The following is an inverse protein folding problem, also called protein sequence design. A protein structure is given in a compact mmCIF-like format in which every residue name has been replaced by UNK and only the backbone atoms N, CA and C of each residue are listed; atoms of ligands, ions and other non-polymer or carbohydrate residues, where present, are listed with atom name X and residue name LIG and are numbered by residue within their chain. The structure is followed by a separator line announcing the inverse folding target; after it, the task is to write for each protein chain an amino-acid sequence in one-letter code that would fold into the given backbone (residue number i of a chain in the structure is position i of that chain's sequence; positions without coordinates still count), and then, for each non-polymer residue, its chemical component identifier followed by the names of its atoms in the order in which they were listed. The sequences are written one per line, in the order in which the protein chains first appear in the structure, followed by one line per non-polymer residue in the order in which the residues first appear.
data_IF_236021989235
#
_entry.id   IF_236021989235
#
_cell.length_a   1.000
_cell.length_b   1.000
_cell.length_c   1.000
_cell.angle_alpha   90.00
_cell.angle_beta   90.00
_cell.angle_gamma   90.00
#
_symmetry.space_group_name_H-M   'P 1'
#
loop_
_entity.id
_entity.type
_entity.pdbx_description
1 polymer ?
#
# COMPACT_ATOMS: atom_id res chain seq x y z
N UNK A 1 -46.07 9.23 -13.17
CA UNK A 1 -45.70 8.77 -11.58
C UNK A 1 -44.87 8.00 -11.90
N UNK A 2 -43.76 7.90 -12.43
CA UNK A 2 -42.59 6.84 -11.65
C UNK A 2 -41.58 7.47 -12.29
N UNK A 3 -40.63 7.92 -11.60
CA UNK A 3 -39.29 9.17 -12.07
C UNK A 3 -38.74 7.86 -11.95
N UNK A 4 -37.45 8.01 -13.08
CA UNK A 4 -35.95 7.16 -13.13
C UNK A 4 -35.25 7.12 -12.15
N UNK A 5 -35.46 6.31 -11.34
CA UNK A 5 -33.58 6.21 -10.68
C UNK A 5 -32.92 6.46 -10.69
N UNK A 6 -32.00 7.96 -10.19
CA UNK A 6 -30.51 7.97 -10.84
C UNK A 6 -29.57 6.55 -10.88
N UNK A 7 -29.62 5.96 -11.50
CA UNK A 7 -27.87 5.31 -11.37
C UNK A 7 -27.20 5.69 -11.40
N UNK A 8 -26.52 6.30 -10.32
CA UNK A 8 -25.46 7.27 -10.31
C UNK A 8 -24.51 6.27 -10.08
N UNK A 9 -23.73 6.45 -11.48
CA UNK A 9 -22.78 5.41 -12.08
C UNK A 9 -21.62 6.28 -10.33
N UNK A 10 -21.49 5.01 -9.60
CA UNK A 10 -20.53 5.27 -8.68
C UNK A 10 -18.95 5.04 -9.54
N UNK A 11 -18.28 6.18 -9.70
CA UNK A 11 -17.31 5.88 -10.10
C UNK A 11 -16.48 5.45 -8.49
N UNK A 12 -15.97 3.84 -9.68
CA UNK A 12 -14.92 3.38 -8.09
C UNK A 12 -13.44 3.96 -8.77
N UNK A 13 -13.48 5.02 -8.53
CA UNK A 13 -12.06 5.74 -8.33
C UNK A 13 -11.40 4.95 -7.07
N UNK A 14 -11.00 3.69 -7.00
CA UNK A 14 -10.22 3.81 -5.71
C UNK A 14 -8.85 4.26 -5.11
N UNK A 15 -9.63 5.31 -4.59
CA UNK A 15 -9.38 6.45 -3.97
C UNK A 15 -8.20 5.66 -2.54
N UNK A 16 -7.31 5.62 -2.43
CA UNK A 16 -6.48 5.40 -1.56
C UNK A 16 -6.55 6.17 -0.32
N UNK A 17 -7.50 6.76 -0.19
CA UNK A 17 -7.68 7.78 1.36
C UNK A 17 -6.77 7.25 2.65
N UNK A 18 -6.32 8.16 2.93
CA UNK A 18 -5.81 8.36 4.48
C UNK A 18 -6.45 8.15 5.09
N UNK A 19 -6.61 6.46 5.79
CA UNK A 19 -7.09 5.90 7.31
C UNK A 19 -6.23 5.85 8.43
N UNK A 20 -6.71 6.07 9.06
CA UNK A 20 -5.76 6.15 10.88
C UNK A 20 -6.48 4.62 11.59
N UNK A 21 -5.45 3.31 11.19
CA UNK A 21 -5.57 1.86 11.89
C UNK A 21 -4.96 2.13 13.77
N UNK A 22 -5.96 1.74 14.38
CA UNK A 22 -4.77 1.46 15.72
C UNK A 22 -3.85 0.62 15.62
N UNK A 23 -2.43 0.76 16.55
CA UNK A 23 -1.35 -0.10 16.03
C UNK A 23 -1.11 -1.80 15.83
N UNK A 24 -2.34 -2.19 16.66
CA UNK A 24 -1.99 -3.48 16.39
C UNK A 24 -3.18 -4.00 15.69
N UNK A 25 -3.90 -3.33 14.59
CA UNK A 25 -4.56 -3.66 13.58
C UNK A 25 -3.89 -3.43 12.32
N UNK A 26 -3.04 -2.57 12.23
CA UNK A 26 -2.50 -1.99 11.27
C UNK A 26 -1.25 -2.95 10.45
N UNK A 27 -1.61 -3.44 9.28
CA UNK A 27 -0.60 -4.57 8.57
C UNK A 27 0.67 -4.10 8.51
N UNK A 28 0.82 -2.72 8.29
CA UNK A 28 2.56 -2.68 8.18
C UNK A 28 3.48 -2.50 9.55
N UNK A 29 2.69 -2.07 10.50
CA UNK A 29 3.20 -2.51 11.94
C UNK A 29 2.92 -3.52 12.82
N UNK A 30 2.19 -4.76 12.22
CA UNK A 30 2.04 -6.31 12.75
C UNK A 30 3.48 -6.78 11.75
N UNK A 31 3.67 -6.54 10.39
CA UNK A 31 4.52 -7.24 9.23
C UNK A 31 5.91 -6.49 10.22
N UNK A 32 6.02 -5.11 10.27
CA UNK A 32 7.60 -4.65 10.64
C UNK A 32 7.74 -5.50 12.75
N UNK A 33 6.42 -5.94 12.97
CA UNK A 33 6.73 -6.12 14.22
C UNK A 33 7.06 -8.12 14.18
N UNK A 34 6.88 -8.19 13.31
CA UNK A 34 7.19 -10.21 13.33
C UNK A 34 8.84 -10.37 12.47
N UNK A 35 9.12 -8.87 11.95
CA UNK A 35 10.74 -8.76 11.48
C UNK A 35 11.79 -8.88 12.76
N UNK A 36 13.01 -9.22 12.17
CA UNK A 36 14.13 -9.19 13.24
C UNK A 36 14.68 -7.87 13.22
N UNK A 37 14.55 -7.22 14.71
CA UNK A 37 15.40 -5.58 14.80
C UNK A 37 16.06 -4.76 13.57
N UNK A 38 16.94 -5.82 13.06
CA UNK A 38 18.26 -5.19 11.93
C UNK A 38 17.44 -4.85 10.57
N UNK A 39 16.25 -5.39 10.43
CA UNK A 39 15.46 -5.68 9.15
C UNK A 39 14.57 -4.49 9.04
N UNK A 40 14.16 -4.31 10.10
CA UNK A 40 12.83 -3.22 10.51
C UNK A 40 13.00 -1.87 9.76
N UNK A 41 13.96 -1.20 10.04
CA UNK A 41 14.37 0.31 9.94
C UNK A 41 14.77 -0.11 8.36
N UNK A 42 15.14 -0.76 7.46
CA UNK A 42 14.87 -1.07 6.44
C UNK A 42 13.54 -1.37 5.36
N UNK A 43 12.65 -1.97 6.10
CA UNK A 43 11.67 -2.09 5.74
C UNK A 43 10.43 -1.66 6.00
N UNK A 44 10.85 -0.98 6.87
CA UNK A 44 9.91 0.80 6.90
C UNK A 44 9.81 1.42 6.00
N UNK A 45 11.34 2.01 5.96
CA UNK A 45 11.39 2.91 4.54
C UNK A 45 10.96 2.09 3.16
N UNK A 46 10.95 1.02 3.02
CA UNK A 46 10.42 0.49 1.79
C UNK A 46 9.24 0.71 1.62
N UNK A 47 8.25 0.39 2.87
CA UNK A 47 6.55 0.32 2.95
C UNK A 47 6.34 1.80 2.64
N UNK A 48 7.68 2.73 3.88
CA UNK A 48 6.93 4.62 3.32
C UNK A 48 6.88 4.93 2.18
N UNK A 49 8.01 4.49 1.09
CA UNK A 49 8.67 4.65 -0.29
C UNK A 49 7.18 4.12 -0.99
N UNK A 50 6.38 2.97 -0.87
CA UNK A 50 5.36 2.27 -1.74
C UNK A 50 4.33 2.87 -1.27
N UNK A 51 4.04 3.52 -0.17
CA UNK A 51 2.67 4.26 0.38
C UNK A 51 2.58 5.65 -0.47
N UNK A 52 3.81 6.31 -0.38
CA UNK A 52 4.29 7.83 -0.84
C UNK A 52 3.80 7.23 -2.38
N UNK A 53 4.24 6.30 -3.39
CA UNK A 53 4.23 6.19 -4.25
C UNK A 53 2.49 6.01 -5.02
N UNK A 54 2.32 5.26 -4.12
CA UNK A 54 0.63 4.80 -4.32
C UNK A 54 -0.63 6.27 -4.30
N UNK A 55 0.54 7.33 -3.28
CA UNK A 55 -0.71 7.82 -2.96
C UNK A 55 -0.13 9.69 -3.73
N UNK A 56 0.81 9.40 -4.54
CA UNK A 56 1.32 10.72 -4.52
C UNK A 56 2.04 11.83 -3.50
N UNK A 57 2.25 10.83 -2.00
CA UNK A 57 2.74 11.72 -1.56
C UNK A 57 2.03 12.18 -0.21
N UNK A 58 0.73 11.17 -0.48
CA UNK A 58 -0.47 11.76 0.79
C UNK A 58 -0.57 10.95 1.94
N UNK A 59 -0.50 9.27 1.58
CA UNK A 59 -0.11 8.46 2.85
C UNK A 59 1.61 7.88 2.98
N UNK A 60 1.55 8.06 3.86
CA UNK A 60 2.61 6.88 4.85
C UNK A 60 2.61 5.40 5.22
N UNK A 61 3.52 4.66 5.64
CA UNK A 61 3.08 3.15 5.92
C UNK A 61 2.14 3.27 7.22
N UNK A 62 1.62 4.36 7.74
CA UNK A 62 0.52 4.27 9.01
C UNK A 62 -0.59 4.67 8.38
N UNK A 63 -0.67 5.17 7.20
CA UNK A 63 -1.77 6.01 7.01
C UNK A 63 -2.45 5.28 5.73
N UNK A 64 -1.76 4.93 4.73
CA UNK A 64 -2.16 3.85 3.75
C UNK A 64 -3.29 2.96 4.37
N UNK A 65 -4.38 2.76 3.49
CA UNK A 65 -5.19 1.80 3.45
C UNK A 65 -4.86 0.08 2.90
N UNK A 66 -4.02 -0.32 3.71
CA UNK A 66 -3.55 -1.56 3.04
C UNK A 66 -4.14 -2.56 2.74
N UNK A 67 -5.65 -2.41 3.10
CA UNK A 67 -6.65 -3.05 2.46
C UNK A 67 -7.41 -3.31 1.77
N UNK A 68 -7.10 -2.36 1.19
CA UNK A 68 -7.79 -1.42 -0.22
C UNK A 68 -6.68 -1.59 -1.30
N UNK A 69 -5.24 -2.36 -0.88
CA UNK A 69 -4.34 -2.17 -1.72
C UNK A 69 -4.50 -3.25 -2.73
N UNK A 70 -4.46 -3.62 -3.84
CA UNK A 70 -4.88 -4.53 -5.33
C UNK A 70 -4.21 -4.53 -5.96
N UNK A 71 -3.92 -5.71 -6.80
CA UNK A 71 -3.08 -6.12 -7.63
C UNK A 71 -3.04 -4.82 -8.58
N UNK A 72 -3.46 -4.11 -8.97
CA UNK A 72 -3.40 -3.25 -9.88
C UNK A 72 -2.17 -2.19 -9.23
N UNK A 73 -2.13 -1.93 -7.78
CA UNK A 73 -1.72 -0.70 -7.23
C UNK A 73 -0.11 -1.80 -6.92
N UNK A 74 -0.55 -2.94 -7.19
CA UNK A 74 1.22 -3.66 -6.52
C UNK A 74 1.84 -3.30 -8.02
N UNK A 75 1.19 -3.87 -9.29
CA UNK A 75 1.72 -3.72 -10.27
C UNK A 75 2.53 -2.21 -10.58
N UNK A 76 2.04 -1.31 -10.66
CA UNK A 76 2.00 0.44 -10.53
C UNK A 76 3.52 0.51 -10.22
N UNK A 77 3.51 0.07 -8.93
CA UNK A 77 4.55 0.36 -7.48
C UNK A 77 5.84 -0.45 -8.46
N UNK A 78 5.38 -1.73 -9.07
CA UNK A 78 6.67 -2.82 -9.45
C UNK A 78 7.63 -1.89 -10.82
N UNK A 79 6.29 -1.33 -11.58
CA UNK A 79 6.87 -0.87 -12.70
C UNK A 79 7.98 0.47 -12.29
N UNK A 80 7.51 1.34 -11.53
CA UNK A 80 8.18 2.55 -10.82
C UNK A 80 9.29 1.82 -10.21
N UNK A 81 9.41 0.84 -9.33
CA UNK A 81 10.48 0.19 -8.26
C UNK A 81 11.44 -0.11 -9.63
N UNK A 82 11.38 -0.67 -10.71
CA UNK A 82 11.95 -1.81 -11.50
C UNK A 82 12.67 -0.52 -12.82
N UNK A 83 11.88 0.54 -12.91
CA UNK A 83 13.26 1.90 -13.18
C UNK A 83 14.35 2.51 -12.81
N UNK A 84 14.35 1.99 -11.54
CA UNK A 84 15.44 2.38 -10.29
C UNK A 84 15.82 2.03 -9.73
N UNK A 85 15.95 0.17 -9.96
CA UNK A 85 16.28 -0.82 -8.30
C UNK A 85 16.44 -1.73 -9.28
N UNK A 86 17.32 -2.32 -8.89
CA UNK A 86 18.08 -3.85 -9.77
C UNK A 86 16.88 -4.99 -9.02
N UNK A 87 16.90 -6.11 -9.83
CA UNK A 87 15.46 -7.00 -9.52
C UNK A 87 15.13 -7.56 -8.21
N UNK A 88 16.66 -7.92 -7.83
CA UNK A 88 16.61 -8.30 -6.28
C UNK A 88 15.76 -7.79 -5.54
N UNK A 89 16.39 -5.93 -5.28
CA UNK A 89 15.80 -5.10 -4.57
C UNK A 89 14.21 -5.06 -4.52
N UNK A 90 13.80 -5.03 -5.87
CA UNK A 90 12.69 -4.81 -6.25
C UNK A 90 11.57 -5.74 -5.61
N UNK A 91 12.12 -7.65 -5.56
CA UNK A 91 11.53 -8.50 -5.29
C UNK A 91 11.31 -8.10 -3.84
N UNK A 92 12.46 -8.18 -2.85
CA UNK A 92 12.56 -7.19 -1.39
C UNK A 92 11.60 -7.07 -1.17
N UNK A 93 11.75 -5.60 -1.71
CA UNK A 93 10.63 -5.00 -1.81
C UNK A 93 8.83 -5.13 -1.53
N UNK A 94 8.66 -6.37 -2.79
CA UNK A 94 7.20 -6.66 -2.82
C UNK A 94 7.19 -7.38 -2.19
N UNK A 95 8.25 -8.50 -1.80
CA UNK A 95 8.45 -9.36 0.02
C UNK A 95 7.34 -8.82 0.81
N UNK A 96 7.94 -7.60 1.09
CA UNK A 96 7.27 -6.58 2.15
C UNK A 96 6.32 -6.40 2.01
N UNK A 97 5.46 -6.31 0.74
CA UNK A 97 4.22 -5.50 0.73
C UNK A 97 3.27 -6.93 0.35
N UNK A 98 3.64 -7.92 0.46
CA UNK A 98 3.36 -9.08 0.26
C UNK A 98 2.60 -9.40 1.69
N UNK A 99 4.14 -9.32 2.54
CA UNK A 99 3.60 -9.81 3.94
C UNK A 99 2.85 -8.53 5.01
N UNK A 100 2.36 -7.80 4.38
CA UNK A 100 1.42 -6.71 5.15
C UNK A 100 0.24 -6.88 4.34
N UNK A 101 -0.25 -7.32 3.33
CA UNK A 101 -1.74 -7.85 2.72
C UNK A 101 -1.83 -9.43 3.04
N UNK A 102 -1.08 -10.11 4.05
CA UNK A 102 -1.92 -11.21 4.64
C UNK A 102 -2.25 -11.50 5.97
#
# INVERSE_FOLDING_TARGET
MNDPLPITAAAVGTSLAPVRTPAAQNPALIYLAALASSSRRTMRGALDEMALLLTDGVCDHLTLPWTAVRFQHVQAVRAVLAEKNQPSTVNRKLAALRGTLH
#
